data_IF_672755664725
#
_entry.id   IF_672755664725
#
_cell.length_a   1.000
_cell.length_b   1.000
_cell.length_c   1.000
_cell.angle_alpha   90.00
_cell.angle_beta   90.00
_cell.angle_gamma   90.00
#
_symmetry.space_group_name_H-M   'P 1'
#
loop_
_entity.id
_entity.type
_entity.pdbx_description
1 polymer ?
#
# COMPACT_ATOMS: atom_id res chain seq x y z
N UNK A 1 -6.85 2.19 -21.54
CA UNK A 1 -7.08 3.94 -20.96
C UNK A 1 -5.62 3.87 -20.18
N UNK A 2 -5.42 4.94 -19.62
CA UNK A 2 -4.45 5.03 -18.97
C UNK A 2 -4.96 6.57 -17.95
N UNK A 3 -4.67 6.25 -16.26
CA UNK A 3 -4.65 7.06 -15.13
C UNK A 3 -3.40 8.29 -15.31
N UNK A 4 -3.54 9.15 -15.55
CA UNK A 4 -2.27 9.83 -15.75
C UNK A 4 -1.95 11.00 -14.45
N UNK A 5 -3.39 11.30 -13.74
CA UNK A 5 -3.05 11.66 -12.67
C UNK A 5 -3.71 11.60 -11.70
N UNK A 6 -3.74 10.52 -10.97
CA UNK A 6 -4.22 9.59 -9.34
C UNK A 6 -3.31 10.09 -8.25
N UNK A 7 -4.45 10.68 -7.08
CA UNK A 7 -3.30 10.53 -6.16
C UNK A 7 -4.32 11.18 -5.00
N UNK A 8 -4.07 11.40 -3.91
CA UNK A 8 -4.84 11.76 -2.70
C UNK A 8 -3.51 12.74 -1.39
N UNK A 9 -4.23 14.26 -1.38
CA UNK A 9 -3.78 15.11 -0.89
C UNK A 9 -3.76 14.88 0.69
N UNK A 10 -2.86 15.22 1.38
CA UNK A 10 -2.31 14.77 2.89
C UNK A 10 -2.40 15.66 4.02
N UNK A 11 -2.83 15.82 4.73
CA UNK A 11 -3.14 16.64 6.42
C UNK A 11 -1.46 16.16 7.18
N UNK A 12 -1.00 16.69 7.75
CA UNK A 12 -0.52 18.18 7.50
C UNK A 12 -0.39 18.16 5.79
N UNK A 13 -0.39 19.12 4.72
CA UNK A 13 -0.59 20.81 5.21
C UNK A 13 -1.94 20.66 5.35
N UNK A 14 -3.21 20.09 4.32
CA UNK A 14 -4.32 20.63 4.41
C UNK A 14 -5.19 19.70 5.25
N UNK A 15 -5.75 21.10 5.87
CA UNK A 15 -6.21 20.64 7.28
C UNK A 15 -7.93 20.10 6.45
N UNK A 16 -8.36 21.08 5.48
CA UNK A 16 -9.36 21.06 5.43
C UNK A 16 -9.74 20.09 4.27
N UNK A 17 -8.91 19.38 3.09
CA UNK A 17 -9.21 18.18 2.18
C UNK A 17 -8.40 17.31 2.41
N UNK A 18 -7.36 17.64 2.90
CA UNK A 18 -6.19 16.37 2.97
C UNK A 18 -6.52 14.92 3.87
N UNK A 19 -5.99 13.95 3.41
CA UNK A 19 -6.16 12.55 4.72
C UNK A 19 -5.00 12.70 5.58
N UNK A 20 -4.91 12.07 6.30
CA UNK A 20 -3.25 11.64 7.52
C UNK A 20 -2.50 10.31 6.27
N UNK A 21 -1.51 10.74 6.72
CA UNK A 21 -0.34 9.86 6.09
C UNK A 21 -1.04 8.50 5.69
N UNK A 22 -1.12 7.75 6.90
CA UNK A 22 -1.46 6.94 7.15
C UNK A 22 -2.54 5.86 6.11
N UNK A 23 -3.58 7.26 6.30
CA UNK A 23 -4.57 6.95 5.25
C UNK A 23 -4.74 7.28 3.91
N UNK A 24 -3.21 7.86 2.95
CA UNK A 24 -3.03 8.14 2.27
C UNK A 24 -2.76 6.82 1.07
N UNK A 25 -1.60 6.63 2.03
CA UNK A 25 -0.90 5.10 2.33
C UNK A 25 -1.36 3.41 2.16
N UNK A 26 -2.49 3.52 2.64
CA UNK A 26 -3.69 2.84 2.66
C UNK A 26 -5.17 2.58 1.55
N UNK A 27 -5.16 4.39 0.65
CA UNK A 27 -5.70 4.64 -0.45
C UNK A 27 -5.00 3.84 -1.63
N UNK A 28 -3.81 4.11 -1.48
CA UNK A 28 -2.43 3.61 -2.58
C UNK A 28 -2.32 2.08 -2.77
N UNK A 29 -2.85 1.47 -1.39
CA UNK A 29 -2.53 0.08 -1.85
C UNK A 29 -4.05 -0.68 -2.14
N UNK A 30 -5.07 0.14 -1.70
CA UNK A 30 -6.46 0.15 -2.77
C UNK A 30 -6.51 0.64 -3.97
N UNK A 31 -6.25 1.61 -4.33
CA UNK A 31 -5.94 2.37 -5.61
C UNK A 31 -5.42 1.41 -6.48
N UNK A 32 -4.29 0.66 -6.27
CA UNK A 32 -3.21 -0.20 -6.85
C UNK A 32 -4.16 -1.57 -7.18
N UNK A 33 -4.78 -1.98 -6.13
CA UNK A 33 -6.19 -2.99 -6.06
C UNK A 33 -7.14 -2.50 -7.25
N UNK A 34 -7.31 -2.10 -7.38
CA UNK A 34 -8.55 -1.25 -7.66
C UNK A 34 -8.15 -1.43 -9.68
N UNK A 35 -7.04 -0.50 -10.05
CA UNK A 35 -6.46 -0.91 -11.37
C UNK A 35 -6.26 -2.16 -11.22
N UNK A 36 -5.52 -3.04 -11.04
CA UNK A 36 -5.37 -4.57 -11.47
C UNK A 36 -6.44 -5.37 -11.80
N UNK A 37 -8.14 -5.33 -10.72
CA UNK A 37 -9.13 -5.19 -11.18
C UNK A 37 -9.67 -4.52 -12.50
N UNK A 38 -8.81 -3.80 -13.30
CA UNK A 38 -9.44 -3.06 -14.77
C UNK A 38 -9.01 -3.01 -15.39
N UNK A 39 -9.22 -4.20 -16.73
CA UNK A 39 -8.79 -5.22 -17.51
C UNK A 39 -8.63 -3.99 -18.40
N UNK A 40 -8.91 -2.46 -18.62
CA UNK A 40 -8.80 -1.45 -19.39
C UNK A 40 -8.11 -0.84 -18.87
N UNK A 41 -7.13 -0.63 -18.26
CA UNK A 41 -6.25 0.38 -17.24
C UNK A 41 -4.88 -0.03 -17.35
N UNK A 42 -4.19 0.40 -18.73
CA UNK A 42 -2.84 -0.04 -19.00
C UNK A 42 -2.19 0.63 -18.18
N UNK A 43 -2.17 1.97 -17.36
CA UNK A 43 -0.66 2.39 -17.05
C UNK A 43 -1.79 3.92 -15.79
N UNK A 44 -0.95 3.77 -14.50
CA UNK A 44 -1.68 4.37 -13.75
C UNK A 44 -0.18 5.12 -13.14
N UNK A 45 -0.56 6.69 -13.21
CA UNK A 45 0.43 7.24 -12.80
C UNK A 45 0.19 8.52 -11.73
N UNK A 46 1.26 8.30 -10.50
CA UNK A 46 0.67 9.20 -9.26
C UNK A 46 0.66 10.16 -9.41
N UNK A 47 -0.37 11.24 -9.34
CA UNK A 47 0.22 13.15 -9.38
C UNK A 47 1.09 13.04 -7.88
N UNK A 48 2.20 13.20 -8.50
CA UNK A 48 3.63 13.91 -7.79
C UNK A 48 3.86 12.85 -7.15
N UNK A 49 5.57 13.26 -7.04
CA UNK A 49 6.38 12.56 -6.39
C UNK A 49 6.78 13.29 -5.18
N UNK A 50 7.02 14.44 -5.05
CA UNK A 50 6.63 14.98 -3.85
C UNK A 50 5.74 16.59 -3.98
N UNK A 51 5.50 16.80 -2.56
CA UNK A 51 4.51 17.87 -2.18
C UNK A 51 5.15 19.07 -2.95
N UNK A 52 4.14 20.04 -3.20
CA UNK A 52 4.35 21.57 -3.91
C UNK A 52 4.52 22.40 -2.38
N UNK A 53 5.52 23.02 -2.51
CA UNK A 53 5.76 23.75 -1.64
C UNK A 53 4.64 25.03 -1.13
N UNK A 54 4.10 25.59 -2.01
CA UNK A 54 2.79 26.23 -1.37
C UNK A 54 1.81 25.50 -0.84
N UNK A 55 1.12 26.43 0.29
CA UNK A 55 0.18 25.79 0.84
C UNK A 55 -1.14 26.27 0.17
N UNK A 56 -1.89 25.17 0.38
CA UNK A 56 -3.70 24.88 -0.52
C UNK A 56 -2.97 24.26 -1.78
N UNK A 57 -1.49 24.21 -2.56
CA UNK A 57 -1.12 23.10 -3.14
C UNK A 57 -1.67 21.77 -3.14
N UNK A 58 -0.69 20.70 -4.25
CA UNK A 58 -0.86 19.54 -4.17
C UNK A 58 -0.42 18.98 -3.22
N UNK A 59 -0.63 18.41 -2.11
CA UNK A 59 0.32 17.66 -1.21
C UNK A 59 0.21 16.08 -1.21
N UNK A 60 0.30 15.84 -2.20
CA UNK A 60 -0.50 14.71 -2.36
C UNK A 60 0.74 13.42 -3.01
N UNK A 61 2.13 14.27 -3.27
CA UNK A 61 3.32 13.29 -2.97
C UNK A 61 3.56 12.33 -1.86
N UNK A 62 4.45 11.49 -2.32
CA UNK A 62 5.62 9.90 -1.47
C UNK A 62 6.45 11.04 -0.53
N UNK A 63 7.24 12.03 -1.05
CA UNK A 63 7.30 12.88 -0.47
C UNK A 63 6.89 14.43 -0.01
N UNK A 64 6.96 14.43 1.24
CA UNK A 64 6.77 15.92 1.65
C UNK A 64 7.52 16.97 0.48
N UNK A 65 7.01 18.16 0.68
CA UNK A 65 7.98 19.37 0.41
C UNK A 65 9.03 19.82 1.22
N UNK A 66 9.25 19.37 2.32
CA UNK A 66 11.09 19.45 2.76
C UNK A 66 11.18 17.52 3.01
N UNK A 67 11.09 17.32 1.87
CA UNK A 67 11.90 15.85 1.35
C UNK A 67 11.62 14.79 2.43
N UNK A 68 10.93 15.10 3.48
CA UNK A 68 10.38 13.95 4.25
C UNK A 68 9.61 12.84 3.54
N UNK A 69 10.16 11.55 3.50
CA UNK A 69 9.48 10.37 3.06
C UNK A 69 7.91 10.37 3.80
N UNK A 70 6.97 9.95 2.81
CA UNK A 70 5.86 9.62 3.48
C UNK A 70 5.62 8.05 3.77
N UNK A 71 4.59 7.49 4.19
CA UNK A 71 4.25 6.14 4.16
C UNK A 71 3.98 5.53 2.85
N UNK A 72 3.12 6.74 2.23
CA UNK A 72 2.76 5.86 0.73
C UNK A 72 3.66 5.72 -0.04
N UNK A 73 4.61 6.54 0.22
CA UNK A 73 6.17 5.51 -0.70
C UNK A 73 6.36 3.92 -0.80
N UNK A 74 6.11 3.41 0.81
CA UNK A 74 6.61 2.35 0.94
C UNK A 74 5.00 1.42 0.62
N UNK A 75 3.65 1.86 0.39
CA UNK A 75 2.88 1.00 -0.33
C UNK A 75 2.55 1.59 -1.59
N UNK A 76 2.98 2.24 -2.39
CA UNK A 76 3.32 2.33 -3.61
C UNK A 76 4.30 1.17 -3.72
N UNK A 77 5.41 0.84 -3.17
CA UNK A 77 6.29 -0.14 -3.64
C UNK A 77 5.38 -1.26 -3.17
N UNK A 78 5.54 -1.34 -1.84
CA UNK A 78 4.55 -2.71 -1.52
C UNK A 78 3.27 -2.53 -1.25
N UNK A 79 2.29 -2.65 -2.03
CA UNK A 79 0.51 -1.83 -1.88
C UNK A 79 -0.12 -3.32 -0.96
N UNK A 80 -0.64 -3.11 -0.56
CA UNK A 80 -1.24 -4.00 0.59
C UNK A 80 -2.89 -3.81 0.76
N UNK A 81 -3.43 -4.66 0.54
CA UNK A 81 -5.27 -3.76 0.28
C UNK A 81 -6.39 -5.39 0.57
N UNK A 82 -7.07 -5.01 1.49
CA UNK A 82 -8.24 -6.26 1.96
C UNK A 82 -9.25 -6.26 0.47
N UNK A 83 -9.11 -7.74 0.28
CA UNK A 83 -10.24 -8.32 -0.73
C UNK A 83 -11.63 -8.33 -0.21
N UNK A 84 -11.64 -8.82 0.72
CA UNK A 84 -13.28 -9.69 1.50
C UNK A 84 -12.73 -9.92 2.64
N UNK A 85 -14.00 -9.85 3.94
CA UNK A 85 -13.82 -10.52 4.86
C UNK A 85 -15.39 -11.52 5.19
N UNK A 86 -15.07 -12.85 5.20
CA UNK A 86 -16.37 -13.71 5.12
C UNK A 86 -16.11 -14.31 6.68
N UNK A 87 -16.78 -14.04 7.73
CA UNK A 87 -16.56 -15.22 8.94
C UNK A 87 -15.28 -14.98 9.49
N UNK A 88 -14.63 -15.47 10.57
CA UNK A 88 -13.14 -15.25 10.73
C UNK A 88 -11.86 -15.26 9.27
N UNK A 89 -12.25 -15.46 7.92
CA UNK A 89 -11.42 -14.91 7.18
C UNK A 89 -11.49 -14.02 6.37
N UNK A 90 -10.07 -13.89 6.20
CA UNK A 90 -9.67 -12.10 5.65
C UNK A 90 -8.77 -12.55 3.98
N UNK A 91 -9.32 -12.14 3.19
CA UNK A 91 -8.61 -12.27 1.84
C UNK A 91 -7.65 -10.90 1.44
N UNK A 92 -6.44 -11.56 1.12
CA UNK A 92 -5.83 -9.87 0.91
C UNK A 92 -4.98 -9.76 -0.46
N UNK A 93 -5.16 -8.70 -0.98
CA UNK A 93 -4.58 -8.62 -2.07
C UNK A 93 -2.99 -8.04 -1.93
N UNK A 94 -1.78 -8.53 -2.60
CA UNK A 94 -0.75 -7.19 -2.60
C UNK A 94 0.28 -7.09 -3.74
N UNK A 95 1.44 -6.67 -3.67
CA UNK A 95 2.00 -6.50 -4.53
C UNK A 95 3.44 -6.54 -3.78
N UNK A 96 4.53 -6.61 -5.03
CA UNK A 96 5.94 -6.56 -4.26
C UNK A 96 6.60 -5.53 -6.32
N UNK A 97 6.86 -4.27 -6.16
CA UNK A 97 7.12 -3.79 -7.24
C UNK A 97 8.30 -3.50 -7.69
N UNK A 98 9.94 -3.37 -6.61
CA UNK A 98 10.84 -3.18 -6.95
C UNK A 98 11.80 -4.04 -7.77
N UNK A 99 11.17 -5.34 -8.40
CA UNK A 99 11.98 -5.71 -9.19
C UNK A 99 10.54 -6.28 -10.30
N UNK A 100 11.27 -7.33 -11.28
CA UNK A 100 10.43 -7.90 -12.19
C UNK A 100 10.12 -9.79 -11.54
N UNK A 101 9.43 -10.20 -12.47
CA UNK A 101 9.35 -12.00 -11.75
C UNK A 101 9.08 -12.02 -10.58
N UNK A 102 9.15 -13.26 -10.21
CA UNK A 102 8.45 -13.97 -9.37
C UNK A 102 9.20 -13.45 -7.75
N UNK A 103 8.41 -12.92 -6.90
CA UNK A 103 9.50 -11.84 -5.54
C UNK A 103 9.18 -12.76 -4.22
N UNK A 104 10.20 -13.08 -3.78
CA UNK A 104 10.02 -13.86 -2.19
C UNK A 104 9.51 -12.33 -1.03
N UNK A 105 8.97 -12.98 -0.84
CA UNK A 105 7.92 -12.20 0.55
C UNK A 105 7.24 -12.48 2.01
N UNK A 106 7.60 -12.24 2.82
CA UNK A 106 6.91 -12.52 3.91
C UNK A 106 5.62 -12.08 4.72
N UNK A 107 4.65 -12.01 4.74
CA UNK A 107 3.50 -11.67 5.46
C UNK A 107 3.51 -11.69 6.59
N UNK A 108 3.30 -10.86 7.47
CA UNK A 108 3.56 -10.08 9.17
C UNK A 108 2.22 -9.46 9.75
N UNK A 109 1.70 -10.19 11.01
CA UNK A 109 0.88 -9.73 11.44
C UNK A 109 1.35 -9.44 12.83
N UNK A 110 0.80 -8.11 13.20
CA UNK A 110 0.61 -7.46 14.56
C UNK A 110 0.33 -8.01 15.94
N UNK A 111 1.21 -8.74 16.54
CA UNK A 111 0.56 -9.50 18.11
C UNK A 111 1.06 -9.13 18.94
N UNK A 112 0.67 -8.65 20.18
CA UNK A 112 1.12 -8.04 21.55
C UNK A 112 2.42 -6.62 21.31
N UNK A 113 1.77 -6.26 20.45
CA UNK A 113 3.30 -5.24 20.15
C UNK A 113 4.50 -5.75 19.41
N UNK A 114 4.78 -6.54 19.00
CA UNK A 114 5.50 -7.06 17.63
C UNK A 114 4.65 -7.88 16.52
N UNK A 115 5.32 -7.51 15.53
CA UNK A 115 5.21 -8.56 14.43
C UNK A 115 5.81 -9.87 14.07
N UNK A 116 4.86 -10.57 13.62
CA UNK A 116 4.99 -12.09 13.30
C UNK A 116 4.82 -12.49 12.25
N UNK A 117 5.94 -13.45 11.93
CA UNK A 117 5.30 -13.73 10.65
C UNK A 117 4.28 -14.87 10.46
N UNK A 118 3.49 -14.93 9.08
CA UNK A 118 2.32 -16.06 9.26
C UNK A 118 2.78 -16.73 8.13
N UNK A 119 3.10 -17.79 8.53
CA UNK A 119 3.40 -19.05 7.76
C UNK A 119 4.69 -19.11 7.27
N UNK A 120 5.35 -19.99 5.96
CA UNK A 120 6.34 -19.46 5.75
C UNK A 120 7.05 -18.40 4.76
N UNK A 121 7.52 -18.06 3.88
CA UNK A 121 8.08 -17.39 2.71
C UNK A 121 7.27 -17.42 1.79
N UNK A 122 6.18 -16.66 0.91
CA UNK A 122 5.92 -16.79 0.28
C UNK A 122 6.39 -16.00 -1.24
N UNK A 123 6.23 -16.83 -2.33
CA UNK A 123 6.66 -16.12 -3.50
C UNK A 123 5.42 -16.03 -4.34
N UNK A 124 5.44 -14.91 -5.05
CA UNK A 124 4.20 -14.11 -5.49
C UNK A 124 4.36 -14.20 -7.14
N UNK A 125 3.32 -14.21 -8.03
CA UNK A 125 3.43 -14.09 -9.40
C UNK A 125 4.40 -13.49 -9.56
N UNK A 126 4.57 -13.24 -11.69
CA UNK A 126 5.30 -12.92 -12.30
C UNK A 126 5.89 -11.64 -12.19
N UNK A 127 4.41 -11.04 -11.99
CA UNK A 127 3.67 -9.56 -11.87
C UNK A 127 4.33 -8.80 -10.59
N UNK A 128 5.07 -9.77 -9.39
CA UNK A 128 5.26 -8.94 -8.39
C UNK A 128 3.61 -9.46 -7.72
N UNK A 129 2.28 -9.48 -7.84
CA UNK A 129 1.01 -9.84 -7.44
C UNK A 129 0.77 -10.97 -6.65
N UNK A 130 0.51 -11.25 -5.47
CA UNK A 130 -0.21 -12.26 -4.61
C UNK A 130 -1.73 -11.93 -3.77
N UNK A 131 -2.09 -12.81 -3.77
CA UNK A 131 -3.40 -13.04 -2.79
C UNK A 131 -2.97 -14.09 -1.61
N UNK A 132 -3.27 -13.86 -0.69
CA UNK A 132 -3.36 -14.53 0.74
C UNK A 132 -4.95 -14.64 1.78
N UNK A 133 -4.78 -15.70 2.05
CA UNK A 133 -6.07 -16.11 3.19
C UNK A 133 -5.76 -15.95 4.37
N UNK A 134 -6.01 -15.48 5.66
CA UNK A 134 -5.45 -15.43 6.79
C UNK A 134 -6.63 -15.01 7.83
N UNK A 135 -6.54 -15.83 8.88
CA UNK A 135 -7.72 -16.02 9.82
C UNK A 135 -7.42 -14.29 10.51
N UNK A 136 -8.27 -13.32 10.57
CA UNK A 136 -8.11 -12.33 11.18
C UNK A 136 -9.84 -11.52 11.36
N UNK A 137 -10.18 -10.76 12.18
CA UNK A 137 -11.40 -9.75 12.33
C UNK A 137 -10.69 -8.75 12.54
N UNK A 138 -11.62 -7.63 12.61
CA UNK A 138 -11.78 -6.33 12.19
C UNK A 138 -10.02 -5.66 13.20
N UNK A 139 -9.63 -4.59 13.25
CA UNK A 139 -8.86 -3.96 13.82
C UNK A 139 -7.24 -4.88 13.91
N UNK A 140 -7.17 -5.90 13.12
CA UNK A 140 -5.97 -6.77 12.91
C UNK A 140 -5.26 -5.91 11.71
N UNK A 141 -3.28 -6.09 12.22
CA UNK A 141 -3.13 -5.12 11.30
C UNK A 141 -2.15 -6.21 10.75
N UNK A 142 -1.56 -6.16 9.08
CA UNK A 142 -0.91 -7.03 8.27
C UNK A 142 0.07 -6.19 7.80
N UNK A 143 1.32 -6.57 7.68
CA UNK A 143 2.43 -5.63 6.45
C UNK A 143 3.09 -6.83 5.77
N UNK A 144 3.52 -6.27 4.72
CA UNK A 144 4.60 -7.36 3.70
C UNK A 144 6.09 -6.49 4.57
N UNK A 145 7.08 -7.68 4.20
CA UNK A 145 8.16 -7.58 4.00
C UNK A 145 8.94 -8.19 3.15
N UNK A 146 9.33 -7.20 2.43
CA UNK A 146 10.05 -7.74 1.15
C UNK A 146 11.36 -8.10 1.14
N UNK A 147 12.12 -9.55 0.94
CA UNK A 147 12.66 -9.82 1.72
C UNK A 147 14.45 -9.24 0.70
N UNK A 148 13.98 -9.35 -0.16
CA UNK A 148 15.09 -8.84 -1.22
C UNK A 148 15.62 -7.40 -0.84
N UNK A 149 14.36 -6.40 -0.64
CA UNK A 149 14.87 -4.90 -0.65
C UNK A 149 14.99 -4.59 0.77
N UNK A 150 15.05 -5.62 2.02
CA UNK A 150 14.87 -5.07 3.19
C UNK A 150 13.82 -4.38 3.76
N UNK A 151 12.93 -4.13 3.07
CA UNK A 151 11.38 -3.02 3.13
C UNK A 151 10.17 -3.47 3.58
N UNK A 152 9.23 -2.94 4.04
CA UNK A 152 8.18 -3.05 4.69
C UNK A 152 7.12 -2.32 4.58
N UNK A 153 6.07 -3.01 3.73
CA UNK A 153 5.09 -1.65 3.69
C UNK A 153 4.31 -1.55 4.97
N UNK A 154 3.46 -0.55 4.73
CA UNK A 154 2.85 0.24 5.51
C UNK A 154 1.91 -0.91 6.38
N UNK A 155 1.00 -0.31 7.60
CA UNK A 155 0.44 -1.43 8.21
C UNK A 155 -1.15 -1.26 7.56
N UNK A 156 -1.30 -2.68 6.95
CA UNK A 156 -2.92 -1.95 6.61
C UNK A 156 -3.84 -3.12 7.96
N UNK A 157 -4.46 -2.14 8.07
CA UNK A 157 -5.76 -2.58 9.36
C UNK A 157 -6.92 -3.20 8.78
N UNK A 158 -7.73 -4.08 9.10
CA UNK A 158 -8.93 -5.34 8.90
C UNK A 158 -9.91 -4.09 8.82
N UNK A 159 -10.96 -4.23 8.19
CA UNK A 159 -12.76 -3.34 8.64
C UNK A 159 -13.42 -4.46 8.39
#
# INVERSE_FOLDING_TARGET
>A
MWLTEYAYKTNPPDRYRGVPFALQARFVGEAARRVYQAPRVDVLINFLLRDEPVIGRWSSGFFTAGEVVKPSFFAFMLPLAEISRRGGRTMLWGQVRPRSGPQPYLLQRRRRGRWVPIGSVGVTGREGFFAREVFAGPGSKFRIWSLLDDTFSPPLTIT
#
